data_IF_690101926730
#
_entry.id   IF_690101926730
#
_cell.length_a   1.000
_cell.length_b   1.000
_cell.length_c   1.000
_cell.angle_alpha   90.00
_cell.angle_beta   90.00
_cell.angle_gamma   90.00
#
_symmetry.space_group_name_H-M   'P 1'
#
loop_
_entity.id
_entity.type
_entity.pdbx_description
1 polymer ?
#
# COMPACT_ATOMS: atom_id res chain seq x y z
N UNK A 1 15.60 3.84 7.01
CA UNK A 1 14.49 3.90 5.65
C UNK A 1 13.35 3.55 6.30
N UNK A 2 11.94 3.90 5.91
CA UNK A 2 10.65 3.25 5.95
C UNK A 2 10.53 2.40 4.30
N UNK A 3 10.56 1.42 4.71
CA UNK A 3 9.63 0.55 3.84
C UNK A 3 8.48 0.84 3.69
N UNK A 4 7.46 0.85 2.58
CA UNK A 4 6.80 1.37 2.24
C UNK A 4 5.82 0.47 0.99
N UNK A 5 5.05 -0.30 1.22
CA UNK A 5 4.01 -0.38 0.11
C UNK A 5 2.74 0.24 -0.25
N UNK A 6 2.96 0.06 -1.46
CA UNK A 6 1.45 0.89 -1.96
C UNK A 6 0.16 -0.34 -3.14
N UNK A 7 -0.76 0.27 -2.02
CA UNK A 7 -1.99 -0.65 -2.92
C UNK A 7 -2.72 0.01 -3.53
N UNK A 8 -3.35 -0.37 -4.82
CA UNK A 8 -3.98 0.24 -6.11
C UNK A 8 -2.44 1.18 -6.45
N UNK A 9 -1.48 0.78 -6.58
CA UNK A 9 -0.19 1.33 -7.13
C UNK A 9 -0.73 2.25 -8.92
N UNK A 10 -1.06 0.95 -9.41
CA UNK A 10 -1.12 1.76 -10.78
C UNK A 10 -2.22 2.60 -10.91
N UNK A 11 -3.20 3.02 -9.65
CA UNK A 11 -4.30 4.00 -9.52
C UNK A 11 -3.45 5.64 -9.72
N UNK A 12 -4.64 6.87 -9.93
CA UNK A 12 -4.14 8.04 -9.98
C UNK A 12 -3.39 8.22 -8.74
N UNK A 13 -4.18 7.85 -7.93
CA UNK A 13 -3.73 7.97 -6.72
C UNK A 13 -2.26 7.38 -5.50
N UNK A 14 -2.52 6.14 -5.96
CA UNK A 14 -1.30 4.97 -5.76
C UNK A 14 0.27 5.11 -6.96
N UNK A 15 -0.17 5.53 -8.13
CA UNK A 15 0.96 6.52 -8.88
C UNK A 15 1.86 7.66 -8.00
N UNK A 16 0.91 8.88 -7.73
CA UNK A 16 1.44 9.91 -6.86
C UNK A 16 2.14 9.63 -5.59
N UNK A 17 1.40 8.41 -4.87
CA UNK A 17 2.40 8.40 -3.73
C UNK A 17 3.42 7.60 -3.85
N UNK A 18 3.20 6.34 -4.94
CA UNK A 18 4.64 6.04 -5.30
C UNK A 18 5.76 7.10 -5.52
N UNK A 19 5.54 8.06 -6.57
CA UNK A 19 6.59 8.97 -6.81
C UNK A 19 6.68 10.45 -5.22
N UNK A 20 5.34 10.48 -4.71
CA UNK A 20 5.59 11.17 -3.60
C UNK A 20 7.32 10.66 -2.87
N UNK A 21 6.60 8.99 -2.25
CA UNK A 21 7.53 7.97 -1.61
C UNK A 21 9.00 7.94 -2.52
N UNK A 22 8.97 7.68 -3.67
CA UNK A 22 10.37 7.60 -4.55
C UNK A 22 11.49 8.76 -4.28
N UNK A 23 11.07 9.93 -4.37
CA UNK A 23 11.70 10.97 -3.49
C UNK A 23 11.65 11.54 -2.51
N UNK A 24 11.12 10.76 -1.07
CA UNK A 24 11.97 10.78 -0.08
C UNK A 24 13.23 10.10 0.38
N UNK A 25 14.23 10.75 0.60
CA UNK A 25 15.93 10.47 1.13
C UNK A 25 15.92 8.96 2.07
N UNK A 26 14.63 9.08 2.67
CA UNK A 26 14.20 8.11 4.34
C UNK A 26 12.86 7.51 3.90
N UNK A 27 12.78 7.21 2.77
CA UNK A 27 11.69 6.14 2.43
C UNK A 27 12.10 5.16 1.42
N UNK A 28 11.57 4.15 0.72
CA UNK A 28 11.15 3.55 -0.45
C UNK A 28 10.34 2.50 -0.50
N UNK A 29 10.29 2.78 -1.73
CA UNK A 29 8.42 1.90 -2.43
C UNK A 29 9.36 0.09 -2.72
N UNK A 30 8.58 -0.29 -1.32
CA UNK A 30 9.06 -1.98 -1.67
C UNK A 30 7.72 -3.27 -2.39
N UNK A 31 6.86 -2.17 -2.39
CA UNK A 31 5.72 -3.51 -2.89
C UNK A 31 4.57 -2.41 -3.70
N UNK A 32 3.96 -3.08 -4.62
CA UNK A 32 3.17 -2.44 -5.77
C UNK A 32 2.18 -3.05 -5.98
N UNK A 33 1.13 -3.14 -5.03
CA UNK A 33 -0.45 -4.21 -5.49
C UNK A 33 -1.07 -3.33 -6.03
N UNK A 34 -1.74 -4.04 -6.70
CA UNK A 34 -3.23 -3.73 -7.82
C UNK A 34 -4.38 -4.61 -7.94
N UNK A 35 -5.57 -4.68 -8.23
CA UNK A 35 -7.05 -5.19 -8.39
C UNK A 35 -5.88 -6.74 -8.77
N UNK A 36 -6.69 -7.59 -8.36
CA UNK A 36 -5.96 -8.91 -8.20
C UNK A 36 -4.68 -9.51 -7.38
N UNK A 37 -4.06 -8.74 -7.03
CA UNK A 37 -2.99 -9.39 -6.64
C UNK A 37 -3.40 -9.48 -4.86
N UNK A 38 -2.50 -10.84 -4.57
CA UNK A 38 -2.86 -11.54 -3.26
C UNK A 38 -2.49 -9.95 -1.97
N UNK A 39 -2.76 -9.96 -0.97
CA UNK A 39 -2.48 -9.06 0.29
C UNK A 39 -1.80 -10.04 1.26
N UNK A 40 -0.48 -10.51 1.42
CA UNK A 40 -0.13 -10.78 2.35
C UNK A 40 1.55 -10.37 2.91
N UNK A 41 1.84 -11.10 3.89
CA UNK A 41 3.45 -10.68 4.41
C UNK A 41 4.58 -10.93 3.11
N UNK A 42 4.27 -12.21 2.38
CA UNK A 42 5.44 -12.11 1.57
C UNK A 42 5.17 -11.04 0.46
N UNK A 43 4.21 -10.50 -0.13
CA UNK A 43 3.54 -9.83 -1.35
C UNK A 43 3.61 -8.18 -0.89
N UNK A 44 3.86 -7.98 0.38
CA UNK A 44 4.12 -6.89 0.89
C UNK A 44 5.90 -6.96 1.08
N UNK A 45 6.55 -7.45 0.68
CA UNK A 45 7.97 -7.40 0.71
C UNK A 45 8.89 -6.86 1.65
N UNK A 46 8.06 -7.13 2.83
CA UNK A 46 8.77 -6.43 4.52
C UNK A 46 8.49 -5.03 4.07
N UNK A 47 7.15 -4.78 3.60
CA UNK A 47 6.48 -3.05 4.36
C UNK A 47 6.97 -3.02 5.83
N UNK A 48 6.95 -1.77 6.59
CA UNK A 48 6.68 -1.49 7.66
C UNK A 48 5.44 -0.83 7.24
N UNK A 49 4.67 -0.17 6.47
CA UNK A 49 3.79 0.33 6.58
C UNK A 49 3.63 0.68 4.78
N UNK A 50 1.80 0.25 4.77
CA UNK A 50 0.75 -0.13 3.48
C UNK A 50 0.21 1.32 2.98
N UNK A 51 0.29 1.99 2.26
CA UNK A 51 -0.73 3.39 1.74
C UNK A 51 -1.56 2.65 1.16
N UNK A 52 -2.89 2.63 1.23
CA UNK A 52 -3.97 2.57 0.52
C UNK A 52 -4.85 3.23 0.22
N UNK A 53 -4.95 3.43 -1.58
CA UNK A 53 -5.69 3.57 -2.54
C UNK A 53 -6.18 3.09 -3.34
N UNK A 54 -7.67 2.77 -3.36
CA UNK A 54 -8.38 1.54 -3.78
C UNK A 54 -9.47 2.48 -4.51
N UNK A 55 -10.35 1.42 -4.04
CA UNK A 55 -11.92 1.39 -3.85
C UNK A 55 -12.83 1.55 -3.09
N UNK A 56 -13.72 2.23 -2.33
CA UNK A 56 -14.68 1.61 -1.04
C UNK A 56 -15.22 0.41 -1.14
N UNK A 57 -15.13 -0.53 -2.18
CA UNK A 57 -15.76 -1.85 -2.30
C UNK A 57 -14.64 -2.85 -1.92
N UNK A 58 -13.41 -2.13 -1.76
CA UNK A 58 -12.17 -3.26 -1.23
C UNK A 58 -11.36 -2.30 -0.26
N UNK A 59 -11.64 -1.52 -0.28
CA UNK A 59 -10.57 -0.96 0.93
C UNK A 59 -10.66 -1.70 2.17
N UNK A 60 -12.04 -2.00 2.67
CA UNK A 60 -11.97 -2.86 4.55
C UNK A 60 -11.30 -4.27 4.07
N UNK A 61 -11.47 -4.92 3.05
CA UNK A 61 -10.97 -5.94 2.68
C UNK A 61 -9.54 -5.78 2.58
N UNK A 62 -9.05 -5.10 2.02
CA UNK A 62 -7.34 -4.86 1.90
C UNK A 62 -6.45 -4.30 2.96
N UNK A 63 -7.56 -3.66 3.85
CA UNK A 63 -7.19 -3.23 5.21
C UNK A 63 -7.02 -4.20 6.18
N UNK A 64 -8.30 -5.04 6.37
CA UNK A 64 -7.67 -6.08 7.08
C UNK A 64 -6.46 -7.30 6.88
N UNK A 65 -6.44 -7.61 5.57
CA UNK A 65 -5.66 -8.44 4.62
C UNK A 65 -4.17 -7.62 5.34
N UNK A 66 -3.85 -6.45 5.50
CA UNK A 66 -2.92 -5.27 5.42
C UNK A 66 -2.69 -5.81 7.25
N UNK A 67 -3.22 -5.41 8.29
CA UNK A 67 -3.49 -5.79 9.79
C UNK A 67 -2.92 -7.27 10.17
N UNK A 68 -3.70 -8.48 9.33
CA UNK A 68 -3.32 -10.06 9.19
C UNK A 68 -1.94 -9.91 9.22
N UNK A 69 -1.75 -9.16 7.78
CA UNK A 69 0.06 -9.36 7.67
C UNK A 69 1.17 -8.47 8.50
N UNK A 70 0.32 -7.99 9.48
CA UNK A 70 0.84 -7.17 10.71
C UNK A 70 2.18 -6.35 10.26
N UNK A 71 1.30 -5.12 8.80
CA UNK A 71 1.67 -4.04 8.36
C UNK A 71 0.59 -2.60 8.90
N UNK A 72 1.55 -2.26 9.02
CA UNK A 72 0.41 -0.43 9.50
C UNK A 72 -0.17 -0.10 8.02
N UNK A 73 -1.19 0.76 8.34
CA UNK A 73 -1.87 0.98 7.22
C UNK A 73 -2.26 2.48 7.14
N UNK A 74 -1.94 2.72 6.69
CA UNK A 74 -2.39 4.57 5.88
C UNK A 74 -3.28 4.66 4.50
N UNK A 75 -4.52 5.21 5.20
CA UNK A 75 -5.92 4.38 4.76
C UNK A 75 -6.51 5.71 3.90
N UNK A 76 -6.02 6.12 2.43
CA UNK A 76 -6.49 7.52 1.77
C UNK A 76 -7.92 6.69 1.09
N UNK A 77 -8.66 5.91 1.03
CA UNK A 77 -9.90 5.39 0.43
C UNK A 77 -11.24 5.99 0.91
N UNK A 78 -11.59 6.74 0.35
CA UNK A 78 -13.23 7.24 0.70
C UNK A 78 -14.12 6.48 0.43
N UNK A 79 -15.18 6.69 1.27
CA UNK A 79 -16.28 6.03 1.33
C UNK A 79 -16.35 4.82 2.77
#
# INVERSE_FOLDING_TARGET
MKRVAVIGASGRMGTAVVKAVGACADMEVVARLNGGDTISRESLGGADVAVEFTSPASSERNVHALLDAGVDAVVGTTG
#
